data_IF_559174568004
#
_entry.id   IF_559174568004
#
_cell.length_a   1.000
_cell.length_b   1.000
_cell.length_c   1.000
_cell.angle_alpha   90.00
_cell.angle_beta   90.00
_cell.angle_gamma   90.00
#
_symmetry.space_group_name_H-M   'P 1'
#
loop_
_entity.id
_entity.type
_entity.pdbx_description
1 polymer ?
#
# COMPACT_ATOMS: atom_id res chain seq x y z
N UNK A 1 21.55 -14.85 -9.23
CA UNK A 1 21.12 -13.82 -9.02
C UNK A 1 20.36 -13.08 -7.64
N UNK A 2 21.37 -12.03 -7.45
CA UNK A 2 20.65 -11.70 -6.21
C UNK A 2 19.31 -10.64 -6.56
N UNK A 3 18.37 -10.86 -5.69
CA UNK A 3 17.47 -9.85 -5.55
C UNK A 3 16.94 -9.34 -4.65
N UNK A 4 17.38 -9.11 -3.37
CA UNK A 4 17.24 -8.66 -2.63
C UNK A 4 17.49 -7.24 -2.32
N UNK A 5 18.40 -6.92 -3.33
CA UNK A 5 18.16 -4.65 -3.82
C UNK A 5 16.83 -4.34 -4.07
N UNK A 6 15.92 -5.40 -4.45
CA UNK A 6 14.98 -4.87 -5.59
C UNK A 6 13.47 -5.35 -4.89
N UNK A 7 13.68 -5.89 -3.84
CA UNK A 7 12.69 -7.23 -3.31
C UNK A 7 12.45 -7.08 -2.05
N UNK A 8 11.10 -6.42 -1.51
CA UNK A 8 10.83 -6.49 0.16
C UNK A 8 9.76 -7.35 0.32
N UNK A 9 9.62 -7.99 1.14
CA UNK A 9 8.43 -8.92 1.57
C UNK A 9 8.34 -8.74 2.95
N UNK A 10 7.08 -7.80 3.78
CA UNK A 10 6.89 -7.42 4.65
C UNK A 10 5.19 -8.40 5.55
N UNK A 11 5.08 -8.41 6.52
CA UNK A 11 4.02 -8.93 7.27
C UNK A 11 4.20 -7.80 8.65
N UNK A 12 1.98 -7.64 8.48
CA UNK A 12 1.99 -6.74 9.35
C UNK A 12 0.98 -7.18 10.39
N UNK A 13 0.61 -7.08 11.55
CA UNK A 13 -0.96 -7.58 12.19
C UNK A 13 -1.68 -5.84 13.03
N UNK A 14 -2.20 -5.67 12.58
CA UNK A 14 -2.97 -4.53 13.24
C UNK A 14 -4.48 -4.90 13.42
N UNK A 15 -4.72 -3.66 14.39
CA UNK A 15 -6.03 -3.45 15.11
C UNK A 15 -6.51 -2.33 14.99
N UNK A 16 -7.67 -2.22 14.34
CA UNK A 16 -8.47 -1.02 13.80
C UNK A 16 -9.69 -0.67 15.11
N UNK A 17 -9.35 0.13 15.96
CA UNK A 17 -10.58 0.36 16.37
C UNK A 17 -11.80 1.40 15.50
N UNK A 18 -12.77 1.25 15.41
CA UNK A 18 -13.48 2.01 14.46
C UNK A 18 -14.51 2.82 15.60
N UNK A 19 -14.62 3.48 15.96
CA UNK A 19 -15.65 4.67 16.77
C UNK A 19 -15.34 5.75 15.77
N UNK A 20 -16.92 5.64 15.41
CA UNK A 20 -17.56 6.98 15.21
C UNK A 20 -18.78 6.57 14.51
N UNK A 21 -20.04 7.39 15.26
CA UNK A 21 -21.47 7.77 14.94
C UNK A 21 -21.75 8.44 13.49
N UNK A 22 -21.84 7.73 12.22
CA UNK A 22 -22.55 8.36 10.91
C UNK A 22 -23.19 7.34 10.11
N UNK A 23 -24.72 7.41 10.81
CA UNK A 23 -25.67 7.11 10.68
C UNK A 23 -26.34 6.50 9.27
N UNK A 24 -25.40 7.11 8.19
CA UNK A 24 -25.50 7.10 6.14
C UNK A 24 -24.96 6.80 4.96
N UNK A 25 -24.16 5.62 5.82
CA UNK A 25 -23.02 4.85 5.26
C UNK A 25 -23.88 3.34 5.39
N UNK A 26 -24.77 3.06 4.34
CA UNK A 26 -25.30 1.74 4.20
C UNK A 26 -24.32 0.55 3.49
N UNK A 27 -23.17 0.98 3.33
CA UNK A 27 -22.33 0.04 2.27
C UNK A 27 -21.26 -0.57 2.92
N UNK A 28 -20.75 -0.45 4.33
CA UNK A 28 -20.13 -0.84 4.66
C UNK A 28 -20.35 -1.45 6.32
N UNK A 29 -20.08 -2.24 6.59
CA UNK A 29 -20.48 -3.31 8.05
C UNK A 29 -19.05 -2.86 8.73
N UNK A 30 -19.05 -1.58 9.18
CA UNK A 30 -17.88 -0.86 10.14
C UNK A 30 -18.09 -1.61 11.65
N UNK A 31 -16.95 -2.51 11.53
CA UNK A 31 -16.88 -2.91 13.33
C UNK A 31 -15.13 -3.08 13.27
N UNK A 32 -14.58 -3.53 14.50
CA UNK A 32 -13.77 -2.76 15.14
C UNK A 32 -12.79 -4.55 14.03
N UNK A 33 -11.81 -4.48 13.36
CA UNK A 33 -10.82 -5.34 12.65
C UNK A 33 -9.66 -5.82 13.49
N UNK A 34 -9.64 -6.65 12.96
CA UNK A 34 -8.00 -7.44 13.78
C UNK A 34 -7.58 -7.82 11.87
N UNK A 35 -6.43 -7.50 11.51
CA UNK A 35 -5.96 -7.56 10.10
C UNK A 35 -4.78 -8.28 10.31
N UNK A 36 -3.94 -9.51 9.38
CA UNK A 36 -2.69 -9.31 9.02
C UNK A 36 -2.93 -8.75 7.93
N UNK A 37 -1.42 -8.02 7.27
CA UNK A 37 -1.50 -8.13 5.57
C UNK A 37 -0.07 -8.24 5.17
N UNK A 38 -0.06 -8.94 4.59
CA UNK A 38 1.00 -9.36 3.62
C UNK A 38 1.72 -8.26 2.18
N UNK A 39 2.63 -7.98 2.44
CA UNK A 39 3.30 -6.69 1.31
C UNK A 39 4.49 -7.31 0.47
N UNK A 40 4.58 -7.27 -0.30
CA UNK A 40 5.45 -7.81 -0.90
C UNK A 40 5.82 -6.57 -2.29
N UNK A 41 6.96 -5.99 -2.35
CA UNK A 41 7.55 -4.71 -3.06
C UNK A 41 8.49 -5.06 -4.29
N UNK A 42 7.94 -4.68 -4.86
CA UNK A 42 9.59 -5.16 -6.60
C UNK A 42 9.80 -3.42 -6.73
N UNK A 43 11.16 -2.80 -6.35
CA UNK A 43 11.37 -1.49 -6.85
C UNK A 43 12.92 -1.38 -7.77
N UNK A 44 12.69 -0.89 -8.74
CA UNK A 44 14.02 -0.51 -9.62
C UNK A 44 13.94 0.95 -9.89
N UNK A 45 15.59 1.39 -9.93
CA UNK A 45 16.04 2.41 -10.72
C UNK A 45 15.54 2.75 -12.22
N UNK A 46 14.63 3.52 -12.53
CA UNK A 46 14.35 3.39 -13.83
C UNK A 46 15.48 5.27 -14.19
N UNK A 47 15.61 6.05 -13.94
CA UNK A 47 16.38 6.48 -14.32
C UNK A 47 17.48 7.05 -13.21
N UNK A 48 18.60 7.36 -13.26
CA UNK A 48 19.73 7.67 -12.21
C UNK A 48 20.93 8.38 -12.97
N UNK A 49 20.56 10.18 -12.99
CA UNK A 49 22.08 10.96 -13.28
C UNK A 49 22.29 11.90 -11.93
N UNK A 50 23.06 12.50 -12.19
CA UNK A 50 23.87 13.41 -11.76
C UNK A 50 22.73 14.64 -10.80
N UNK A 51 21.34 14.70 -11.27
CA UNK A 51 20.36 15.31 -10.97
C UNK A 51 19.14 14.83 -10.66
N UNK A 52 18.95 13.86 -11.72
CA UNK A 52 18.00 12.95 -11.18
C UNK A 52 17.86 11.27 -10.95
N UNK A 53 17.77 11.01 -9.51
CA UNK A 53 17.35 9.86 -9.57
C UNK A 53 15.35 9.64 -9.13
N UNK A 54 15.21 8.49 -9.83
CA UNK A 54 13.74 8.24 -10.13
C UNK A 54 13.53 6.38 -10.04
N UNK A 55 13.32 6.09 -9.10
CA UNK A 55 12.90 4.69 -8.32
C UNK A 55 11.33 4.38 -8.87
N UNK A 56 10.97 3.01 -9.85
CA UNK A 56 9.68 3.00 -10.05
C UNK A 56 9.51 1.95 -8.84
N UNK A 57 8.26 1.23 -8.42
CA UNK A 57 8.09 0.13 -7.59
C UNK A 57 6.57 -0.50 -8.26
N UNK A 58 6.49 -1.39 -8.29
CA UNK A 58 5.48 -2.91 -8.27
C UNK A 58 5.26 -3.22 -6.60
N UNK A 59 3.63 -3.06 -6.02
CA UNK A 59 3.63 -3.43 -4.66
C UNK A 59 2.41 -4.58 -5.08
N UNK A 60 2.02 -5.58 -4.19
CA UNK A 60 0.92 -6.56 -3.83
C UNK A 60 0.79 -6.50 -2.54
N UNK A 61 -0.62 -6.01 -1.90
CA UNK A 61 -0.78 -6.48 -1.05
C UNK A 61 -2.08 -6.82 -0.71
N UNK A 62 -2.12 -8.13 0.58
CA UNK A 62 -2.87 -8.84 0.52
C UNK A 62 -3.55 -9.00 2.14
N UNK A 63 -4.67 -8.89 2.88
CA UNK A 63 -5.06 -8.74 3.61
C UNK A 63 -6.06 -9.76 3.96
N UNK A 64 -5.91 -10.23 5.69
CA UNK A 64 -6.81 -11.58 6.39
C UNK A 64 -7.50 -11.04 6.88
N UNK A 65 -8.64 -11.04 7.08
CA UNK A 65 -9.57 -10.74 8.27
C UNK A 65 -9.56 -12.05 9.58
N UNK A 66 -8.72 -11.33 10.79
CA UNK A 66 -9.15 -12.73 12.02
C UNK A 66 -10.15 -13.27 12.10
N UNK A 67 -11.34 -12.25 12.71
CA UNK A 67 -12.69 -12.47 12.71
C UNK A 67 -13.28 -12.91 11.76
N UNK A 68 -13.75 -12.85 10.55
CA UNK A 68 -14.33 -13.10 9.31
C UNK A 68 -13.29 -14.63 8.97
N UNK A 69 -12.56 -14.44 9.43
CA UNK A 69 -11.22 -15.78 8.71
C UNK A 69 -11.20 -15.92 7.52
N UNK A 70 -11.25 -15.10 7.00
CA UNK A 70 -11.11 -14.85 4.98
C UNK A 70 -10.40 -13.88 4.82
N UNK A 71 -9.62 -13.65 3.45
CA UNK A 71 -9.14 -13.41 2.59
C UNK A 71 -10.34 -11.50 2.38
N UNK A 72 -10.06 -10.74 2.76
CA UNK A 72 -10.58 -9.69 2.99
C UNK A 72 -10.39 -8.12 1.59
N UNK A 73 -8.91 -8.07 1.27
CA UNK A 73 -8.56 -7.30 0.42
C UNK A 73 -7.32 -7.90 -0.20
N UNK A 74 -7.25 -7.90 -1.95
CA UNK A 74 -6.00 -7.72 -2.75
C UNK A 74 -5.73 -6.45 -3.41
N UNK A 75 -4.64 -5.88 -3.16
CA UNK A 75 -4.25 -4.70 -3.62
C UNK A 75 -3.20 -4.85 -4.50
N UNK A 76 -3.01 -3.49 -5.60
CA UNK A 76 -1.73 -3.56 -6.20
C UNK A 76 -1.74 -2.19 -7.16
N UNK A 77 -0.32 -1.60 -6.53
CA UNK A 77 0.44 -0.39 -6.48
C UNK A 77 1.10 -0.53 -7.33
N UNK A 78 1.23 0.32 -8.29
CA UNK A 78 2.14 1.08 -9.39
C UNK A 78 2.86 2.13 -9.25
N UNK A 79 4.01 2.49 -8.85
CA UNK A 79 4.04 3.80 -8.85
C UNK A 79 5.78 4.61 -8.76
N UNK A 80 5.79 5.72 -8.59
CA UNK A 80 7.25 6.34 -9.01
C UNK A 80 7.76 6.71 -7.49
N UNK A 81 8.71 6.93 -7.12
CA UNK A 81 9.93 7.28 -6.11
C UNK A 81 10.49 8.26 -6.50
N UNK A 82 10.55 9.84 -6.39
CA UNK A 82 11.32 11.18 -6.48
C UNK A 82 12.40 11.37 -4.66
N UNK A 83 12.89 11.01 -4.82
CA UNK A 83 13.95 11.86 -3.86
C UNK A 83 13.93 13.36 -4.19
N UNK A 84 13.61 14.19 -3.30
CA UNK A 84 13.59 15.39 -3.65
C UNK A 84 14.88 15.72 -2.66
N UNK A 85 15.31 15.57 -1.47
CA UNK A 85 16.60 15.35 -1.18
C UNK A 85 16.82 14.46 0.21
N UNK A 86 17.76 14.66 0.75
CA UNK A 86 18.05 13.51 1.43
C UNK A 86 17.47 12.94 2.44
N UNK A 87 16.52 13.93 3.00
CA UNK A 87 15.19 13.69 4.24
C UNK A 87 14.03 13.76 3.30
N UNK A 88 13.52 14.02 1.96
CA UNK A 88 12.09 13.93 1.58
C UNK A 88 12.10 13.26 0.10
N UNK A 89 11.01 12.25 0.36
CA UNK A 89 10.94 12.04 -1.12
C UNK A 89 9.35 11.76 -1.27
N UNK A 90 9.27 12.20 -2.61
CA UNK A 90 7.87 12.39 -3.00
C UNK A 90 6.96 10.81 -3.71
N UNK A 91 6.00 10.48 -3.87
CA UNK A 91 5.55 9.60 -4.53
C UNK A 91 4.10 10.33 -5.33
N UNK A 92 4.18 9.73 -6.65
CA UNK A 92 2.88 8.97 -7.19
C UNK A 92 2.49 7.71 -7.68
N UNK A 93 1.31 7.48 -7.32
CA UNK A 93 1.02 5.99 -7.44
C UNK A 93 -0.16 5.84 -7.91
N UNK A 94 -0.54 5.04 -8.44
CA UNK A 94 -1.69 3.93 -9.29
C UNK A 94 -2.13 2.79 -7.91
N UNK A 95 -3.41 2.71 -7.69
CA UNK A 95 -3.62 1.74 -6.79
C UNK A 95 -4.97 0.81 -7.45
N UNK A 96 -4.91 -0.32 -8.02
CA UNK A 96 -6.21 -0.62 -7.71
C UNK A 96 -6.54 -1.82 -6.67
N UNK A 97 -7.68 -1.83 -6.26
CA UNK A 97 -7.97 -2.51 -5.04
C UNK A 97 -9.62 -3.06 -5.31
N UNK A 98 -9.07 -4.62 -4.99
CA UNK A 98 -9.85 -5.65 -5.19
C UNK A 98 -10.35 -6.06 -3.61
N UNK A 99 -11.70 -5.36 -2.99
CA UNK A 99 -12.21 -5.80 -1.79
C UNK A 99 -13.31 -7.45 -2.35
N UNK A 100 -12.35 -8.34 -1.40
CA UNK A 100 -13.19 -9.80 -1.78
C UNK A 100 -14.45 -10.07 -1.43
N UNK A 101 -15.25 -9.88 -2.23
CA UNK A 101 -16.89 -10.03 -1.87
C UNK A 101 -17.74 -9.00 -2.27
N UNK A 102 -16.79 -7.83 -2.51
CA UNK A 102 -17.86 -6.54 -2.23
C UNK A 102 -17.78 -5.76 -3.31
N UNK A 103 -16.56 -4.90 -4.09
CA UNK A 103 -16.20 -3.73 -4.91
C UNK A 103 -14.82 -3.86 -5.46
N UNK A 104 -14.25 -3.02 -6.32
CA UNK A 104 -13.10 -3.46 -6.97
C UNK A 104 -12.93 -1.27 -7.09
N UNK A 105 -12.16 -0.72 -6.66
CA UNK A 105 -11.65 0.70 -6.99
C UNK A 105 -10.19 0.83 -7.33
N UNK A 106 -10.35 1.69 -8.13
CA UNK A 106 -8.78 2.46 -8.69
C UNK A 106 -8.60 3.95 -8.48
N UNK A 107 -7.67 4.38 -7.35
CA UNK A 107 -7.31 5.15 -6.74
C UNK A 107 -5.68 6.04 -7.29
N UNK A 108 -5.74 7.41 -7.39
CA UNK A 108 -4.27 7.65 -7.66
C UNK A 108 -3.80 8.35 -6.50
N UNK A 109 -2.69 7.98 -6.14
CA UNK A 109 -2.07 8.36 -4.56
C UNK A 109 -1.27 9.17 -4.70
N UNK A 110 -1.03 10.55 -3.92
CA UNK A 110 0.74 11.22 -3.48
C UNK A 110 0.86 11.06 -2.33
N UNK A 111 2.37 11.00 -2.12
CA UNK A 111 2.79 10.98 -0.78
C UNK A 111 3.99 12.33 -0.68
N UNK A 112 4.38 12.69 0.43
CA UNK A 112 5.59 13.37 0.90
C UNK A 112 6.12 12.35 1.76
N UNK A 113 7.43 11.87 1.51
CA UNK A 113 7.65 11.46 3.09
C UNK A 113 8.83 11.97 4.05
N UNK A 114 8.87 12.03 5.20
CA UNK A 114 10.29 12.80 6.05
C UNK A 114 11.06 11.28 5.94
N UNK A 115 12.62 11.60 5.73
CA UNK A 115 13.03 10.73 5.92
C UNK A 115 14.42 10.92 7.04
N UNK A 116 14.24 10.34 8.40
CA UNK A 116 15.34 10.82 9.33
C UNK A 116 16.69 9.73 9.78
#
# INVERSE_FOLDING_TARGET
MNITPWFYLGESVQKGWMYENYEYYSIFDKRDYTEAETRIIFSHGILENEKIKLKGFALAELSYDFHKKEGVRNELVAGVILPINKNFEAELNWRHIDRVHYYDSDVVETALTLIF
#
